data_IF_117106277593
#
_entry.id   IF_117106277593
#
_cell.length_a   1.000
_cell.length_b   1.000
_cell.length_c   1.000
_cell.angle_alpha   90.00
_cell.angle_beta   90.00
_cell.angle_gamma   90.00
#
_symmetry.space_group_name_H-M   'P 1'
#
loop_
_entity.id
_entity.type
_entity.pdbx_description
1 polymer ?
#
# COMPACT_ATOMS: atom_id res chain seq x y z
N UNK A 1 -4.36 -22.28 10.84
CA UNK A 1 -5.03 -21.62 11.61
C UNK A 1 -6.33 -20.60 10.97
N UNK A 2 -7.21 -19.88 12.03
CA UNK A 2 -8.11 -18.93 10.90
C UNK A 2 -7.03 -17.95 11.23
N UNK A 3 -7.51 -17.36 9.70
CA UNK A 3 -6.80 -15.67 9.62
C UNK A 3 -7.52 -15.25 10.15
N UNK A 4 -7.21 -13.87 10.42
CA UNK A 4 -7.69 -12.63 10.66
C UNK A 4 -8.36 -11.87 9.85
N UNK A 5 -9.58 -11.46 9.77
CA UNK A 5 -10.36 -10.33 8.74
C UNK A 5 -9.31 -9.35 8.24
N UNK A 6 -9.19 -8.81 7.47
CA UNK A 6 -8.21 -7.26 6.95
C UNK A 6 -9.17 -6.27 7.43
N UNK A 7 -8.75 -5.30 7.74
CA UNK A 7 -8.84 -4.38 7.91
C UNK A 7 -9.39 -3.06 6.38
N UNK A 8 -10.38 -3.02 6.55
CA UNK A 8 -11.32 -2.46 5.39
C UNK A 8 -11.99 -1.61 5.77
N UNK A 9 -11.90 -0.19 5.49
CA UNK A 9 -12.58 1.19 5.82
C UNK A 9 -12.68 2.25 4.67
N UNK A 10 -13.98 2.37 4.76
CA UNK A 10 -14.47 3.37 3.49
C UNK A 10 -13.50 4.28 3.79
N UNK A 11 -13.33 5.31 2.61
CA UNK A 11 -12.79 6.64 2.31
C UNK A 11 -11.31 6.71 3.23
N UNK A 12 -10.60 5.61 3.70
CA UNK A 12 -9.45 5.64 4.11
C UNK A 12 -8.57 5.02 2.84
N UNK A 13 -6.93 5.25 2.36
CA UNK A 13 -6.70 4.87 1.17
C UNK A 13 -5.93 2.98 2.54
N UNK A 14 -5.15 2.80 1.14
CA UNK A 14 -4.77 1.03 1.28
C UNK A 14 -3.84 0.83 0.27
N UNK A 15 -2.46 0.77 1.29
CA UNK A 15 -1.18 0.46 0.26
C UNK A 15 -1.75 -1.29 -0.16
N UNK A 16 -1.80 -1.66 -1.17
CA UNK A 16 -2.00 -3.20 -1.34
C UNK A 16 -1.35 -3.62 -2.45
N UNK A 17 -0.71 -4.78 -2.30
CA UNK A 17 0.47 -5.48 -2.65
C UNK A 17 -0.26 -6.79 -3.16
N UNK A 18 0.21 -6.92 -4.19
CA UNK A 18 -0.40 -8.84 -4.80
C UNK A 18 1.12 -9.30 -5.44
N UNK A 19 1.29 -10.40 -4.80
CA UNK A 19 2.49 -10.44 -5.13
C UNK A 19 2.80 -12.34 -6.41
N UNK A 20 3.17 -12.46 -7.41
CA UNK A 20 3.51 -14.04 -8.06
C UNK A 20 4.33 -14.84 -7.50
N UNK A 21 3.51 -16.08 -7.74
CA UNK A 21 3.65 -17.30 -6.82
C UNK A 21 5.36 -17.72 -6.92
N UNK A 22 6.06 -17.41 -5.49
CA UNK A 22 7.38 -18.50 -5.46
C UNK A 22 8.06 -17.10 -6.06
N UNK A 23 8.02 -15.66 -5.99
CA UNK A 23 8.32 -14.54 -6.16
C UNK A 23 8.70 -14.55 -8.05
N UNK A 24 8.01 -15.47 -8.86
CA UNK A 24 8.01 -15.72 -10.26
C UNK A 24 7.11 -14.53 -10.62
N UNK A 25 7.74 -14.05 -12.28
CA UNK A 25 6.98 -13.18 -13.20
C UNK A 25 5.47 -13.49 -12.82
N UNK A 26 5.21 -12.01 -12.85
CA UNK A 26 3.82 -12.11 -12.93
C UNK A 26 3.51 -11.41 -14.88
N UNK A 27 3.93 -10.65 -15.17
CA UNK A 27 3.79 -10.23 -16.74
C UNK A 27 5.14 -11.09 -17.42
N UNK A 28 4.72 -11.14 -18.36
CA UNK A 28 5.92 -11.87 -19.74
C UNK A 28 6.43 -11.09 -20.76
N UNK A 29 4.91 -10.26 -20.73
CA UNK A 29 5.33 -9.25 -22.17
C UNK A 29 4.36 -7.81 -21.22
N UNK A 30 4.59 -6.94 -22.35
CA UNK A 30 4.04 -5.43 -21.90
C UNK A 30 2.66 -5.75 -22.45
N UNK A 31 2.13 -6.72 -23.41
CA UNK A 31 0.63 -6.83 -23.31
C UNK A 31 0.10 -6.74 -22.21
N UNK A 32 0.46 -7.91 -21.06
CA UNK A 32 -0.26 -8.60 -20.28
C UNK A 32 -0.44 -7.13 -18.96
N UNK A 33 0.53 -6.27 -19.11
CA UNK A 33 0.17 -4.94 -17.98
C UNK A 33 -0.79 -4.32 -19.00
N UNK A 34 -0.81 -4.01 -20.06
CA UNK A 34 -1.85 -3.10 -20.57
C UNK A 34 -3.27 -3.92 -20.22
N UNK A 35 -3.42 -5.37 -20.55
CA UNK A 35 -4.51 -6.49 -20.43
C UNK A 35 -5.03 -6.00 -18.95
N UNK A 36 -3.63 -6.25 -17.55
CA UNK A 36 -3.82 -6.10 -16.46
C UNK A 36 -4.52 -4.59 -16.02
N UNK A 37 -4.00 -3.61 -16.53
CA UNK A 37 -4.25 -1.98 -16.04
C UNK A 37 -6.17 -1.65 -16.41
N UNK A 38 -6.05 -2.61 -18.21
CA UNK A 38 -7.48 -1.92 -18.51
C UNK A 38 -8.43 -3.16 -17.75
N UNK A 39 -8.41 -4.21 -17.23
CA UNK A 39 -9.63 -5.23 -16.00
C UNK A 39 -9.26 -4.06 -14.66
N UNK A 40 -8.44 -3.82 -14.31
CA UNK A 40 -7.60 -2.70 -13.23
C UNK A 40 -9.29 -1.90 -13.52
N UNK A 41 -8.77 -0.75 -14.48
CA UNK A 41 -9.91 0.33 -14.91
C UNK A 41 -11.54 -0.27 -14.61
N UNK A 42 -11.75 -1.03 -15.60
CA UNK A 42 -13.22 -1.70 -15.37
C UNK A 42 -13.35 -1.94 -14.02
N UNK A 43 -12.69 -2.56 -13.07
CA UNK A 43 -12.97 -3.32 -12.17
C UNK A 43 -13.10 -2.36 -11.14
N UNK A 44 -12.27 -1.10 -10.98
CA UNK A 44 -11.95 0.20 -10.14
C UNK A 44 -13.63 0.56 -10.34
N UNK A 45 -14.10 0.81 -11.70
CA UNK A 45 -15.24 1.88 -11.85
C UNK A 45 -16.65 1.01 -11.20
N UNK A 46 -16.10 -0.35 -11.48
CA UNK A 46 -17.67 -1.65 -11.14
C UNK A 46 -17.71 -1.12 -9.40
N UNK A 47 -16.59 -1.61 -8.75
CA UNK A 47 -16.60 -2.00 -7.28
C UNK A 47 -16.19 -0.18 -6.44
N UNK A 48 -16.29 0.51 -6.89
CA UNK A 48 -16.15 1.72 -6.52
C UNK A 48 -14.82 2.01 -5.67
N UNK A 49 -13.69 1.95 -6.28
CA UNK A 49 -12.22 2.14 -5.62
C UNK A 49 -11.55 3.12 -6.22
N UNK A 50 -10.99 4.06 -5.85
CA UNK A 50 -10.20 5.16 -6.15
C UNK A 50 -8.75 4.93 -6.35
N UNK A 51 -8.13 4.99 -7.35
CA UNK A 51 -6.92 4.85 -7.13
C UNK A 51 -5.69 5.68 -7.48
N UNK A 52 -5.06 5.99 -6.43
CA UNK A 52 -4.44 7.06 -6.44
C UNK A 52 -2.65 7.03 -6.95
N UNK A 53 -2.35 5.53 -6.97
CA UNK A 53 -1.31 5.68 -7.35
C UNK A 53 -0.92 4.04 -7.69
N UNK A 54 -0.05 3.50 -9.10
CA UNK A 54 0.26 2.03 -8.74
C UNK A 54 1.83 2.17 -9.14
N UNK A 55 2.25 1.03 -9.25
CA UNK A 55 3.60 0.21 -10.55
C UNK A 55 3.07 -1.03 -10.55
N UNK A 56 3.67 -1.28 -11.31
CA UNK A 56 3.66 -3.26 -11.92
C UNK A 56 5.04 -3.59 -12.24
N UNK A 57 5.46 -4.46 -11.02
CA UNK A 57 6.76 -4.63 -11.29
C UNK A 57 6.31 -6.18 -12.26
N UNK A 58 7.84 -6.85 -12.13
CA UNK A 58 7.60 -8.07 -12.83
C UNK A 58 6.81 -8.90 -12.43
N UNK A 59 7.07 -9.03 -10.99
CA UNK A 59 7.02 -10.28 -9.97
C UNK A 59 5.64 -9.92 -9.37
N UNK A 60 6.13 -9.03 -8.97
CA UNK A 60 4.41 -8.40 -7.94
C UNK A 60 3.65 -6.68 -8.41
N UNK A 61 2.86 -6.33 -8.19
CA UNK A 61 1.71 -5.29 -8.16
C UNK A 61 1.93 -4.73 -6.74
N UNK A 62 1.78 -3.11 -6.69
CA UNK A 62 1.50 -2.30 -5.71
C UNK A 62 0.27 -0.94 -5.83
N UNK A 63 -1.00 -1.09 -5.49
CA UNK A 63 -1.76 -0.16 -5.47
C UNK A 63 -1.73 0.83 -4.69
N UNK A 64 -1.92 1.86 -4.48
CA UNK A 64 -2.35 2.42 -3.45
C UNK A 64 -4.11 3.23 -3.78
N UNK A 65 -5.01 2.81 -3.08
CA UNK A 65 -6.40 2.89 -3.43
C UNK A 65 -7.39 3.24 -2.07
N UNK A 66 -8.32 3.92 -2.35
CA UNK A 66 -9.42 4.15 -1.67
C UNK A 66 -10.55 3.95 -1.82
N UNK A 67 -11.47 2.89 -1.20
CA UNK A 67 -12.85 2.56 -1.28
C UNK A 67 -13.51 3.55 -1.37
N UNK A 68 -14.97 3.81 -1.64
CA UNK A 68 -15.90 4.50 -1.42
C UNK A 68 -16.81 3.56 0.18
N UNK A 69 -16.83 2.64 0.03
CA UNK A 69 -17.67 1.51 0.63
C UNK A 69 -16.43 0.43 1.20
N UNK A 70 -17.19 -0.05 2.65
CA UNK A 70 -16.32 -1.27 3.37
C UNK A 70 -16.87 -3.01 2.03
N UNK A 71 -15.67 -3.50 2.12
CA UNK A 71 -15.18 -4.51 1.09
C UNK A 71 -15.49 -4.37 -0.62
N UNK A 72 -15.21 -3.47 -0.43
CA UNK A 72 -15.07 -3.11 -2.40
C UNK A 72 -13.45 -3.26 -2.90
N UNK A 73 -12.64 -2.77 -1.99
CA UNK A 73 -10.68 -3.43 -2.06
C UNK A 73 -10.99 -5.16 -2.13
N UNK A 74 -11.54 -5.58 -1.17
CA UNK A 74 -11.43 -7.76 -1.60
C UNK A 74 -12.07 -7.78 -2.91
N UNK A 75 -13.59 -7.54 -3.24
CA UNK A 75 -14.11 -7.65 -4.12
C UNK A 75 -13.44 -7.17 -5.42
N UNK A 76 -12.57 -6.03 -5.79
CA UNK A 76 -11.91 -5.86 -6.48
C UNK A 76 -10.72 -6.65 -7.01
N UNK A 77 -10.19 -7.22 -5.54
CA UNK A 77 -8.51 -7.82 -6.26
C UNK A 77 -8.84 -9.16 -6.53
N UNK A 78 -10.29 -9.67 -5.51
CA UNK A 78 -10.83 -11.45 -6.05
C UNK A 78 -11.18 -11.08 -7.62
N UNK A 79 -11.65 -10.19 -8.07
CA UNK A 79 -12.68 -10.04 -9.43
C UNK A 79 -11.01 -10.57 -10.16
N UNK A 80 -10.33 -9.14 -9.98
CA UNK A 80 -9.02 -8.53 -11.00
C UNK A 80 -8.30 -9.73 -11.13
N UNK A 81 -7.72 -10.40 -9.73
CA UNK A 81 -6.95 -11.89 -9.54
C UNK A 81 -7.12 -13.17 -10.39
N UNK A 82 -8.96 -13.11 -10.54
CA UNK A 82 -9.31 -14.47 -11.04
C UNK A 82 -9.01 -14.06 -12.71
N UNK A 83 -9.42 -12.78 -13.02
CA UNK A 83 -9.93 -12.28 -14.25
C UNK A 83 -8.40 -12.32 -15.10
N UNK A 84 -7.36 -12.24 -14.27
CA UNK A 84 -5.97 -12.16 -15.00
C UNK A 84 -5.09 -13.18 -14.87
N UNK A 85 -5.40 -14.23 -13.90
CA UNK A 85 -4.64 -15.92 -13.68
C UNK A 85 -5.69 -16.27 -14.93
N UNK A 86 -6.84 -16.37 -15.41
CA UNK A 86 -7.56 -16.99 -15.83
C UNK A 86 -6.75 -16.65 -17.49
N UNK A 87 -6.89 -14.95 -17.72
CA UNK A 87 -6.19 -14.37 -19.19
C UNK A 87 -4.44 -15.46 -19.55
N UNK A 88 -3.59 -15.39 -17.99
CA UNK A 88 -2.41 -15.42 -18.21
C UNK A 88 -2.62 -17.18 -18.38
N UNK A 89 -3.46 -17.93 -17.84
CA UNK A 89 -3.67 -19.49 -18.00
C UNK A 89 -3.47 -20.15 -19.32
N UNK A 90 -4.77 -19.25 -20.16
CA UNK A 90 -5.48 -19.85 -21.21
C UNK A 90 -4.36 -18.95 -22.67
N UNK A 91 -3.40 -17.89 -22.09
CA UNK A 91 -2.74 -17.14 -23.21
C UNK A 91 -1.67 -18.04 -23.35
N UNK A 92 -0.99 -18.76 -21.94
CA UNK A 92 0.42 -18.94 -21.87
C UNK A 92 0.43 -20.59 -22.04
N UNK A 93 -0.86 -21.38 -21.94
CA UNK A 93 -1.65 -22.55 -21.77
C UNK A 93 -0.88 -23.08 -20.89
N UNK A 94 -0.87 -22.05 -19.06
CA UNK A 94 -0.80 -22.88 -18.30
C UNK A 94 -1.78 -23.20 -17.34
N UNK A 95 -1.26 -23.53 -16.26
CA UNK A 95 -2.66 -24.06 -15.03
C UNK A 95 -2.16 -23.84 -13.84
N UNK A 96 -3.43 -23.59 -12.66
CA UNK A 96 -2.73 -23.54 -11.13
C UNK A 96 -2.91 -22.18 -10.78
N UNK A 97 -2.14 -21.73 -10.20
CA UNK A 97 -2.21 -20.12 -9.42
C UNK A 97 -0.73 -19.34 -9.88
N UNK A 98 -0.89 -18.36 -10.28
CA UNK A 98 -0.12 -16.77 -10.90
C UNK A 98 0.23 -16.18 -9.27
N UNK A 99 -0.56 -16.23 -8.34
CA UNK A 99 -0.15 -15.40 -6.95
C UNK A 99 0.34 -16.35 -5.76
N UNK A 100 0.90 -16.09 -5.00
CA UNK A 100 1.55 -16.44 -3.56
C UNK A 100 0.39 -17.02 -2.66
N UNK A 101 -1.03 -16.04 -3.06
CA UNK A 101 -2.19 -16.29 -2.65
C UNK A 101 -3.05 -14.96 -2.34
N UNK A 102 -3.63 -14.86 -1.23
CA UNK A 102 -4.54 -13.42 -1.37
C UNK A 102 -3.45 -12.44 -0.84
N UNK A 103 -3.69 -10.73 -2.06
CA UNK A 103 -2.96 -9.77 -1.69
C UNK A 103 -2.88 -9.37 -0.16
N UNK A 104 -2.01 -8.90 0.05
CA UNK A 104 -1.40 -8.04 1.14
C UNK A 104 -1.82 -6.22 1.74
N UNK A 105 -2.25 -5.94 1.97
CA UNK A 105 -2.55 -4.70 2.41
C UNK A 105 -2.76 -3.95 3.71
N UNK A 106 -2.18 -2.97 3.70
CA UNK A 106 -2.19 -1.75 4.96
C UNK A 106 -3.55 -0.57 4.56
N UNK A 107 -3.85 -0.13 5.81
CA UNK A 107 -4.77 1.17 5.85
C UNK A 107 -3.30 2.12 5.84
N UNK A 108 -3.37 3.20 4.91
CA UNK A 108 -2.65 4.63 5.19
C UNK A 108 -3.82 5.76 5.28
N UNK A 109 -3.39 6.36 6.33
CA UNK A 109 -4.25 7.64 6.72
C UNK A 109 -2.97 8.82 7.38
N UNK A 110 -3.37 9.99 6.59
CA UNK A 110 -3.20 11.14 6.97
C UNK A 110 -2.24 11.90 5.46
N UNK A 111 -2.80 13.06 5.57
CA UNK A 111 -1.41 13.20 4.39
C UNK A 111 -0.34 13.06 3.63
N UNK A 112 0.24 13.42 5.01
CA UNK A 112 1.89 12.85 4.79
C UNK A 112 2.22 11.70 4.15
N UNK A 113 1.09 11.08 5.27
CA UNK A 113 1.76 8.99 5.12
C UNK A 113 1.41 8.74 3.71
N UNK A 114 0.34 8.86 3.53
CA UNK A 114 -0.42 9.38 1.83
C UNK A 114 0.79 9.56 0.83
N UNK A 115 1.38 10.55 1.07
CA UNK A 115 2.04 10.93 0.24
C UNK A 115 3.78 10.29 0.33
N UNK A 116 4.15 9.80 1.37
CA UNK A 116 4.82 8.83 1.41
C UNK A 116 4.79 7.43 0.85
N UNK A 117 3.71 6.99 1.29
CA UNK A 117 3.37 5.31 0.79
C UNK A 117 3.22 5.90 -0.92
N UNK A 118 2.32 6.86 -1.65
CA UNK A 118 2.50 7.17 -3.18
C UNK A 118 3.89 7.18 -3.54
N UNK A 119 4.83 7.58 -2.69
CA UNK A 119 6.45 8.06 -3.20
C UNK A 119 7.07 6.71 -3.49
N UNK A 120 6.83 6.29 -1.93
CA UNK A 120 7.18 4.94 -2.19
C UNK A 120 7.27 3.82 -3.19
N UNK A 121 5.83 4.11 -4.00
CA UNK A 121 5.15 2.86 -5.06
C UNK A 121 5.91 3.55 -6.39
N UNK A 122 6.20 4.54 -6.56
CA UNK A 122 6.50 5.36 -7.62
C UNK A 122 8.00 5.12 -7.63
N UNK A 123 8.28 4.86 -6.72
CA UNK A 123 10.38 4.80 -6.70
C UNK A 123 10.77 3.31 -6.69
N UNK A 124 9.15 2.02 -6.76
CA UNK A 124 10.06 1.04 -6.27
C UNK A 124 10.99 -0.11 -7.73
N UNK A 125 10.91 1.37 -8.94
CA UNK A 125 11.70 1.00 -9.93
C UNK A 125 12.72 1.29 -9.76
N UNK A 126 13.42 2.65 -9.51
CA UNK A 126 14.57 3.11 -8.84
C UNK A 126 14.75 2.11 -7.93
N UNK A 127 14.64 1.43 -6.69
CA UNK A 127 14.79 0.96 -5.47
C UNK A 127 15.49 -0.40 -6.24
N UNK A 128 14.49 -0.92 -7.11
CA UNK A 128 14.89 -2.10 -7.92
C UNK A 128 16.22 -2.34 -8.89
N UNK A 129 16.62 -1.04 -8.57
CA UNK A 129 18.05 -0.84 -10.00
C UNK A 129 17.19 -1.08 -11.45
N UNK A 130 15.69 -1.03 -11.89
CA UNK A 130 15.40 -1.43 -13.35
C UNK A 130 15.46 0.09 -14.16
N UNK A 131 15.81 0.89 -13.19
CA UNK A 131 15.79 2.26 -13.90
C UNK A 131 16.42 3.53 -12.96
N UNK A 132 16.86 4.28 -13.52
CA UNK A 132 17.35 5.63 -12.80
C UNK A 132 16.99 6.20 -12.51
N UNK A 133 15.56 6.82 -13.31
CA UNK A 133 14.61 7.94 -12.72
C UNK A 133 13.27 6.77 -12.92
N UNK A 134 12.16 7.69 -12.36
CA UNK A 134 11.10 7.00 -12.00
C UNK A 134 10.31 6.98 -13.24
N UNK A 135 10.25 8.47 -14.28
CA UNK A 135 9.89 8.93 -15.29
C UNK A 135 10.54 7.98 -16.34
N UNK A 136 11.26 6.99 -16.33
CA UNK A 136 11.99 5.80 -17.54
C UNK A 136 10.79 4.51 -17.08
N UNK A 137 10.27 4.43 -16.54
CA UNK A 137 9.42 3.35 -16.05
C UNK A 137 7.95 3.77 -16.38
N UNK A 138 7.72 3.34 -17.55
CA UNK A 138 6.25 3.29 -17.66
C UNK A 138 4.95 2.75 -17.11
N UNK A 139 5.46 1.50 -16.53
CA UNK A 139 4.71 0.66 -16.10
C UNK A 139 4.26 1.25 -14.63
N UNK A 140 4.14 2.65 -14.35
CA UNK A 140 4.08 3.38 -12.58
C UNK A 140 2.83 4.50 -13.03
N UNK A 141 2.12 4.94 -12.03
CA UNK A 141 1.45 6.10 -11.74
C UNK A 141 2.42 7.26 -11.84
N UNK A 142 3.81 7.13 -11.80
CA UNK A 142 4.70 8.53 -11.92
C UNK A 142 4.72 9.10 -12.90
N UNK A 143 4.65 8.82 -14.40
CA UNK A 143 4.40 9.76 -15.28
C UNK A 143 2.76 10.75 -15.13
N UNK A 144 1.89 9.96 -14.68
CA UNK A 144 0.64 10.92 -14.76
C UNK A 144 0.79 12.06 -13.48
N UNK A 145 1.17 11.40 -12.52
CA UNK A 145 1.61 12.46 -10.77
C UNK A 145 2.60 13.65 -10.93
N UNK A 146 3.85 13.19 -12.01
CA UNK A 146 4.91 14.05 -12.22
C UNK A 146 4.84 14.90 -13.49
N UNK A 147 4.36 14.55 -14.37
CA UNK A 147 4.66 14.94 -15.83
C UNK A 147 3.38 15.09 -16.30
N UNK A 148 2.33 14.95 -15.80
CA UNK A 148 0.80 15.23 -16.08
C UNK A 148 0.43 14.40 -17.37
N UNK A 149 1.15 13.00 -18.03
CA UNK A 149 0.46 12.13 -18.45
C UNK A 149 -1.05 11.99 -18.49
N UNK A 150 -2.00 12.01 -19.70
CA UNK A 150 -2.61 10.96 -18.90
C UNK A 150 -3.07 10.05 -19.24
N UNK A 151 -3.88 9.42 -17.80
CA UNK A 151 -3.91 8.51 -17.31
C UNK A 151 -5.41 8.50 -16.65
N UNK A 152 -6.62 7.73 -16.68
CA UNK A 152 -8.03 7.58 -16.67
C UNK A 152 -8.43 6.61 -15.33
N UNK A 153 -7.27 5.93 -14.79
CA UNK A 153 -7.14 5.35 -13.91
C UNK A 153 -6.99 6.01 -12.72
N UNK A 154 -5.78 6.82 -12.73
CA UNK A 154 -5.68 7.61 -11.44
C UNK A 154 -6.41 8.83 -11.19
N UNK A 155 -6.54 8.87 -10.01
CA UNK A 155 -7.62 9.60 -9.46
C UNK A 155 -6.73 10.47 -8.23
N UNK A 156 -5.99 11.31 -8.46
CA UNK A 156 -5.25 12.38 -7.91
C UNK A 156 -5.94 12.57 -6.19
N UNK A 157 -5.34 11.69 -5.33
CA UNK A 157 -6.08 12.22 -3.76
C UNK A 157 -5.59 13.18 -3.27
N UNK A 158 -6.63 13.82 -2.13
CA UNK A 158 -6.60 15.20 -1.55
C UNK A 158 -5.39 15.27 -1.18
N UNK A 159 -4.77 14.70 -0.62
CA UNK A 159 -3.25 15.45 -0.18
C UNK A 159 -2.49 15.61 -1.35
N UNK A 160 -2.45 14.85 -2.10
CA UNK A 160 -1.77 15.14 -3.96
C UNK A 160 -1.98 16.77 -4.22
N UNK A 161 -3.65 16.76 -4.38
CA UNK A 161 -4.05 18.04 -4.95
C UNK A 161 -3.71 19.58 -4.01
N UNK A 162 -3.47 18.79 -2.34
CA UNK A 162 -3.44 20.58 -1.48
C UNK A 162 -1.49 20.54 -1.68
N UNK A 163 -0.29 19.92 -2.63
CA UNK A 163 0.59 20.38 -2.70
C UNK A 163 0.56 21.82 -3.41
N UNK A 164 -0.10 22.41 -4.07
CA UNK A 164 -0.20 23.58 -4.29
C UNK A 164 -1.07 24.14 -5.07
N UNK A 165 -1.13 25.47 -5.50
CA UNK A 165 -2.63 26.14 -6.30
C UNK A 165 -2.26 25.62 -7.61
N UNK A 166 -3.02 24.70 -7.92
CA UNK A 166 -3.41 24.20 -8.84
C UNK A 166 -2.37 22.59 -9.81
N UNK A 167 -2.96 21.84 -10.67
CA UNK A 167 -2.45 20.69 -11.16
C UNK A 167 -0.39 21.02 -10.98
N UNK A 168 -0.31 22.31 -11.69
CA UNK A 168 1.38 22.05 -12.35
C UNK A 168 1.91 22.35 -11.10
N UNK A 169 1.27 23.55 -10.03
CA UNK A 169 1.99 23.43 -8.78
C UNK A 169 2.28 22.63 -7.85
N UNK A 170 1.24 21.25 -7.86
CA UNK A 170 1.33 19.96 -7.47
C UNK A 170 2.25 19.24 -8.29
N UNK A 171 2.74 19.11 -9.77
CA UNK A 171 3.18 18.53 -9.99
C UNK A 171 5.06 18.76 -9.62
N UNK A 172 5.23 20.02 -9.90
CA UNK A 172 6.15 21.02 -9.53
C UNK A 172 7.22 20.17 -8.05
N UNK A 173 6.32 20.37 -7.12
CA UNK A 173 6.07 19.92 -5.53
C UNK A 173 6.19 18.36 -5.61
N UNK A 174 5.46 17.66 -6.29
CA UNK A 174 5.88 16.62 -6.08
C UNK A 174 7.16 15.94 -6.95
N UNK A 175 7.64 16.61 -7.97
CA UNK A 175 8.57 15.90 -8.48
C UNK A 175 9.72 16.57 -7.38
N UNK A 176 9.79 17.60 -7.13
CA UNK A 176 10.66 17.92 -5.43
C UNK A 176 10.81 17.10 -4.65
N UNK A 177 9.61 16.57 -4.47
CA UNK A 177 9.39 15.46 -3.32
C UNK A 177 9.90 13.98 -3.57
N UNK A 178 10.05 13.55 -4.65
CA UNK A 178 10.34 12.16 -5.24
C UNK A 178 12.05 12.55 -5.58
N UNK A 179 12.70 13.65 -5.89
CA UNK A 179 13.83 13.44 -5.95
C UNK A 179 14.63 13.31 -4.80
N UNK A 180 13.50 14.15 -3.78
CA UNK A 180 14.31 14.19 -2.53
C UNK A 180 14.71 12.43 -2.09
N UNK A 181 15.98 12.82 -1.22
CA UNK A 181 16.53 11.43 -0.66
C UNK A 181 15.14 10.63 0.45
N UNK A 182 15.29 9.71 0.39
CA UNK A 182 14.11 9.13 1.31
C UNK A 182 14.92 7.94 1.89
N UNK A 183 14.26 8.58 3.41
CA UNK A 183 14.72 8.31 4.92
C UNK A 183 14.66 6.59 5.04
N UNK A 184 15.89 5.59 5.03
CA UNK A 184 15.65 4.24 4.90
C UNK A 184 14.71 3.65 6.06
N UNK A 185 13.74 4.50 7.29
CA UNK A 185 13.79 3.89 8.20
C UNK A 185 12.09 4.21 7.90
N UNK A 186 11.73 5.87 6.82
CA UNK A 186 10.32 5.73 6.58
C UNK A 186 10.17 4.12 5.04
N UNK A 187 10.99 3.63 4.56
CA UNK A 187 10.81 2.61 3.74
C UNK A 187 10.23 1.35 4.78
N UNK A 188 11.25 1.04 5.25
CA UNK A 188 11.06 0.32 6.45
C UNK A 188 9.88 0.00 7.62
N UNK A 189 9.22 1.30 7.74
CA UNK A 189 8.47 1.20 8.25
C UNK A 189 6.74 0.90 7.45
N UNK A 190 6.73 1.68 5.98
CA UNK A 190 5.88 1.17 5.45
C UNK A 190 6.05 -0.34 5.17
N UNK A 191 7.02 -0.96 4.70
CA UNK A 191 7.07 -2.66 4.95
C UNK A 191 6.59 -3.30 5.95
N UNK A 192 7.39 -2.89 6.82
CA UNK A 192 7.11 -3.59 8.53
C UNK A 192 5.05 -3.68 8.15
N UNK A 193 4.66 -2.60 8.00
CA UNK A 193 3.26 -2.30 8.34
C UNK A 193 2.46 -3.14 7.51
N UNK A 194 3.21 -3.04 5.96
CA UNK A 194 2.50 -3.87 5.08
C UNK A 194 2.29 -5.45 5.29
N UNK A 195 3.71 -5.42 5.65
CA UNK A 195 4.15 -7.08 6.07
C UNK A 195 2.99 -7.72 7.41
N UNK A 196 2.62 -6.87 8.46
CA UNK A 196 1.91 -7.71 9.26
C UNK A 196 0.11 -6.93 9.33
N UNK A 197 0.28 -6.38 8.02
CA UNK A 197 -1.25 -5.44 7.48
C UNK A 197 -1.92 -4.96 8.38
N UNK A 198 -1.16 -4.02 8.83
CA UNK A 198 -1.57 -2.79 10.37
C UNK A 198 -1.64 -1.73 9.40
N UNK A 199 -2.13 -0.71 10.19
CA UNK A 199 -2.39 0.65 9.52
C UNK A 199 -1.26 1.48 9.56
N UNK A 200 -1.19 2.23 8.98
CA UNK A 200 0.69 3.17 8.53
C UNK A 200 -0.17 4.04 8.91
N UNK A 201 0.41 5.22 9.30
CA UNK A 201 -0.19 6.65 9.27
C UNK A 201 0.48 7.14 11.63
N UNK A 202 -0.25 8.38 11.37
CA UNK A 202 -0.06 8.85 13.00
C UNK A 202 -0.97 8.00 14.11
N UNK A 203 -0.01 8.07 15.37
CA UNK A 203 -0.56 7.60 16.05
C UNK A 203 -1.84 7.40 16.33
N UNK A 204 -2.49 8.63 16.94
CA UNK A 204 -3.91 8.59 17.44
C UNK A 204 -4.76 7.88 16.30
N UNK A 205 -4.60 8.06 14.78
CA UNK A 205 -5.48 6.98 14.11
C UNK A 205 -4.79 5.71 14.33
N UNK A 206 -3.82 5.00 14.36
CA UNK A 206 -3.48 3.59 14.90
C UNK A 206 -4.46 3.60 16.14
N UNK A 207 -4.24 4.14 17.12
CA UNK A 207 -5.08 3.51 18.34
C UNK A 207 -6.69 3.84 18.23
N UNK A 208 -7.27 4.71 17.24
CA UNK A 208 -8.48 4.27 17.18
C UNK A 208 -8.95 2.98 16.58
N UNK A 209 -8.09 2.73 15.38
CA UNK A 209 -8.51 1.34 14.78
C UNK A 209 -8.10 0.44 15.62
N UNK A 210 -6.95 0.32 16.54
CA UNK A 210 -6.88 -0.67 17.73
C UNK A 210 -8.21 -0.80 18.71
N UNK A 211 -8.45 0.38 19.26
CA UNK A 211 -9.98 0.41 19.80
C UNK A 211 -11.08 -0.11 19.49
N UNK A 212 -11.39 0.54 18.23
CA UNK A 212 -12.34 -0.17 17.37
C UNK A 212 -12.46 -1.63 16.86
N UNK A 213 -11.29 -2.29 16.69
CA UNK A 213 -11.52 -3.59 16.34
C UNK A 213 -10.52 -4.93 17.51
N UNK A 214 -10.87 -4.06 18.52
CA UNK A 214 -10.47 -4.99 19.99
C UNK A 214 -8.92 -5.71 19.62
N UNK A 215 -8.08 -5.67 18.90
CA UNK A 215 -6.47 -6.09 18.08
C UNK A 215 -5.60 -4.96 17.93
N UNK A 216 -4.40 -5.65 18.10
CA UNK A 216 -3.50 -4.32 17.92
C UNK A 216 -3.83 -3.80 16.41
N UNK A 217 -2.96 -2.95 15.48
CA UNK A 217 -3.69 -2.02 14.62
C UNK A 217 -1.80 -1.49 13.93
N UNK A 218 -1.12 -1.78 14.65
CA UNK A 218 0.50 -1.17 14.49
C UNK A 218 1.45 -2.00 15.59
N UNK A 219 3.03 -2.12 15.45
CA UNK A 219 4.25 -2.54 15.93
C UNK A 219 3.67 -1.73 17.41
N UNK A 220 3.96 -2.84 18.37
CA UNK A 220 4.09 -2.65 19.40
C UNK A 220 5.50 -2.12 19.50
N UNK A 221 5.80 -1.06 20.76
CA UNK A 221 7.25 -0.69 21.24
C UNK A 221 7.83 -1.71 22.13
N UNK A 222 8.75 -2.21 21.25
CA UNK A 222 9.75 -3.31 21.70
C UNK A 222 10.09 -2.01 22.64
N UNK A 223 9.66 -1.68 24.50
CA UNK A 223 10.22 -1.48 25.17
C UNK A 223 10.50 -2.60 26.22
N UNK A 224 11.31 -2.75 27.36
CA UNK A 224 11.58 -2.88 28.48
C UNK A 224 10.36 -2.65 29.19
N UNK A 225 9.56 -3.95 29.64
CA UNK A 225 8.50 -3.44 31.11
C UNK A 225 9.48 -2.30 31.72
N UNK A 226 8.28 -1.49 31.94
CA UNK A 226 9.02 -0.89 33.30
C UNK A 226 8.35 -1.53 34.50
N UNK A 227 10.10 -1.70 35.01
CA UNK A 227 9.63 -1.78 36.70
C UNK A 227 8.12 -1.53 37.04
N UNK A 228 7.80 -2.34 37.93
CA UNK A 228 6.96 -1.92 38.99
C UNK A 228 7.76 -1.53 40.04
N UNK A 229 7.53 -0.17 40.70
CA UNK A 229 7.74 -0.03 41.84
C UNK A 229 7.31 -1.22 42.84
N UNK A 230 8.62 -1.88 43.34
CA UNK A 230 8.63 -3.19 44.86
C UNK A 230 7.84 -2.59 45.59
N UNK A 231 6.66 -3.44 46.07
CA UNK A 231 5.75 -3.45 46.94
C UNK A 231 6.98 -2.56 48.26
N UNK A 232 5.82 -1.26 49.05
CA UNK A 232 6.70 -1.00 50.24
C UNK A 232 7.17 -2.53 50.75
N UNK A 233 8.36 -2.63 51.71
CA UNK A 233 8.11 -3.41 53.06
C UNK A 233 6.65 -3.28 53.93
N UNK A 234 6.25 -4.08 54.56
CA UNK A 234 5.54 -3.75 55.77
C UNK A 234 6.46 -3.03 57.33
N UNK A 235 5.87 -2.70 57.77
CA UNK A 235 6.62 -2.10 59.14
C UNK A 235 7.20 -3.44 59.82
N UNK A 236 8.80 -2.73 59.97
CA UNK A 236 9.28 -3.97 60.70
C UNK A 236 8.82 -3.80 62.19
N UNK A 237 8.60 -5.62 62.65
CA UNK A 237 7.91 -5.88 64.24
C UNK A 237 9.43 -5.09 64.53
N UNK A 238 9.21 -3.97 65.38
CA UNK A 238 10.01 -3.41 66.92
C UNK A 238 9.31 -4.89 67.77
N UNK A 239 10.74 -5.52 68.17
CA UNK A 239 10.57 -5.97 69.61
C UNK A 239 12.06 -6.37 70.18
N UNK A 240 11.44 -5.30 71.33
CA UNK A 240 12.79 -5.05 72.59
C UNK A 240 13.71 -4.64 72.48
#
# INVERSE_FOLDING_TARGET
>A
MPRHARIDLPGIAQHIVQRGNDRQPCFFTDIDRVRYLQDLRELTLRHGCAVHAYVLMGNHVHLLATPRETGQVPRLMQDLGRRYVRYVNDHYHRTGTLWEGRYKSCLVAGDRSLLQCQRYIELNPVRARMVADPADYRWSSHRHTADGHPDPLIHPHPAWRALGDGPDACRRAWRAAVMQAVDPDETDAIRLHLQRQHAYGPDRFRRAIEAQLGRPAGPRKIGRPRKCPAPLDPPGKSRL
#
